data_IF_124032222596
#
_entry.id   IF_124032222596
#
_cell.length_a   1.000
_cell.length_b   1.000
_cell.length_c   1.000
_cell.angle_alpha   90.00
_cell.angle_beta   90.00
_cell.angle_gamma   90.00
#
_symmetry.space_group_name_H-M   'P 1'
#
loop_
_entity.id
_entity.type
_entity.pdbx_description
1 polymer ?
#
# COMPACT_ATOMS: atom_id res chain seq x y z
N UNK A 1 -1.51 9.70 -10.92
CA UNK A 1 -1.37 11.15 -11.06
C UNK A 1 -0.50 10.99 -12.32
N UNK A 2 0.00 10.13 -12.88
CA UNK A 2 0.84 10.23 -13.99
C UNK A 2 0.15 10.05 -15.51
N UNK A 3 -0.06 11.04 -16.55
CA UNK A 3 -0.82 11.34 -17.57
C UNK A 3 0.38 11.25 -18.56
N UNK A 4 -0.12 10.92 -19.87
CA UNK A 4 0.25 10.70 -21.25
C UNK A 4 0.90 12.17 -22.08
N UNK A 5 0.49 13.15 -21.76
CA UNK A 5 0.59 14.67 -21.47
C UNK A 5 1.81 15.60 -21.20
N UNK A 6 2.30 15.80 -21.66
CA UNK A 6 3.45 17.27 -20.94
C UNK A 6 2.57 17.98 -20.44
N UNK A 7 2.89 18.63 -19.32
CA UNK A 7 2.06 19.29 -18.36
C UNK A 7 1.09 18.80 -17.57
N UNK A 8 0.67 17.84 -18.22
CA UNK A 8 -0.72 17.31 -17.41
C UNK A 8 -0.66 16.79 -16.10
N UNK A 9 0.69 16.00 -15.18
CA UNK A 9 0.80 15.35 -14.54
C UNK A 9 1.00 16.46 -13.45
N UNK A 10 1.64 17.18 -13.67
CA UNK A 10 2.20 18.83 -12.68
C UNK A 10 0.65 19.42 -12.96
N UNK A 11 -0.31 19.85 -13.44
CA UNK A 11 -1.91 20.03 -13.12
C UNK A 11 -2.26 19.27 -12.25
N UNK A 12 -2.34 17.79 -12.53
CA UNK A 12 -3.10 16.88 -11.69
C UNK A 12 -2.79 17.33 -10.08
N UNK A 13 -1.60 17.17 -9.62
CA UNK A 13 -0.87 17.63 -8.34
C UNK A 13 -1.32 18.68 -8.21
N UNK A 14 -1.09 20.05 -8.86
CA UNK A 14 -1.95 21.12 -8.04
C UNK A 14 -2.91 21.22 -8.25
N UNK A 15 -3.97 20.41 -8.57
CA UNK A 15 -5.29 20.21 -8.32
C UNK A 15 -5.56 19.45 -7.20
N UNK A 16 -4.87 18.55 -7.04
CA UNK A 16 -5.15 17.53 -5.82
C UNK A 16 -4.19 18.61 -4.23
N UNK A 17 -3.35 19.21 -4.59
CA UNK A 17 -3.01 20.19 -3.72
C UNK A 17 -3.87 21.18 -3.38
N UNK A 18 -4.37 21.59 -4.29
CA UNK A 18 -6.01 22.49 -3.87
C UNK A 18 -6.91 21.94 -3.74
N UNK A 19 -7.45 20.85 -3.78
CA UNK A 19 -8.05 19.92 -3.19
C UNK A 19 -7.98 19.40 -1.74
N UNK A 20 -6.63 19.68 -1.34
CA UNK A 20 -5.90 19.02 0.07
C UNK A 20 -6.17 20.19 0.94
N UNK A 21 -6.57 21.48 0.78
CA UNK A 21 -6.74 22.59 0.96
C UNK A 21 -6.89 22.59 2.58
N UNK A 22 -6.34 23.14 4.01
CA UNK A 22 -7.03 22.81 5.15
C UNK A 22 -7.04 21.65 5.38
N UNK A 23 -6.65 20.66 5.07
CA UNK A 23 -6.58 19.01 5.14
C UNK A 23 -5.32 18.35 5.06
N UNK A 24 -5.49 17.13 4.54
CA UNK A 24 -4.66 16.04 4.41
C UNK A 24 -4.16 15.60 3.06
N UNK A 25 -2.87 15.58 1.94
CA UNK A 25 -3.15 15.28 0.27
C UNK A 25 -1.81 13.60 1.33
N UNK A 26 -3.22 12.71 1.45
CA UNK A 26 -2.49 11.17 1.27
C UNK A 26 -2.29 10.44 -0.18
N UNK A 27 -0.84 10.65 -0.35
CA UNK A 27 -0.42 10.03 -1.60
C UNK A 27 0.20 8.26 -1.34
N UNK A 28 -0.25 7.42 -1.71
CA UNK A 28 -0.04 5.59 -1.51
C UNK A 28 0.47 5.28 -2.37
N UNK A 29 1.85 4.53 -1.99
CA UNK A 29 2.96 4.23 -3.28
C UNK A 29 3.40 5.09 -3.73
N UNK A 30 3.77 6.20 -3.26
CA UNK A 30 4.43 7.46 -3.80
C UNK A 30 5.55 7.72 -4.47
N UNK A 31 6.44 6.30 -4.76
CA UNK A 31 7.43 6.11 -5.37
C UNK A 31 7.45 6.45 -7.26
N UNK A 32 5.67 5.33 -7.03
CA UNK A 32 4.91 5.19 -8.51
C UNK A 32 5.08 7.25 -9.15
N UNK A 33 4.88 8.18 -8.65
CA UNK A 33 4.77 9.18 -8.86
C UNK A 33 6.46 9.41 -9.93
N UNK A 34 7.83 8.71 -9.47
CA UNK A 34 8.82 9.64 -10.04
C UNK A 34 9.69 8.18 -9.77
N UNK A 35 9.38 6.76 -10.66
CA UNK A 35 10.34 6.30 -10.70
C UNK A 35 11.93 5.87 -10.96
N UNK A 36 12.54 5.11 -10.68
CA UNK A 36 13.97 5.33 -10.66
C UNK A 36 14.07 5.03 -12.07
N UNK A 37 15.00 5.43 -12.54
CA UNK A 37 15.27 5.54 -14.04
C UNK A 37 16.20 4.76 -14.73
N UNK A 38 15.57 3.23 -15.00
CA UNK A 38 15.49 2.21 -15.94
C UNK A 38 16.56 2.62 -17.18
N UNK A 39 17.41 3.60 -16.76
CA UNK A 39 18.50 3.32 -18.29
C UNK A 39 17.69 3.76 -19.71
N UNK A 40 16.94 4.00 -19.88
CA UNK A 40 16.41 4.64 -21.29
C UNK A 40 15.45 5.69 -20.74
N UNK A 41 16.10 6.77 -21.55
CA UNK A 41 15.46 8.30 -21.54
C UNK A 41 14.11 8.19 -22.58
N UNK A 42 13.19 7.66 -21.62
CA UNK A 42 11.67 7.98 -22.34
C UNK A 42 10.96 8.97 -21.88
N UNK A 43 10.02 9.85 -22.36
CA UNK A 43 9.17 10.78 -22.22
C UNK A 43 8.31 10.78 -20.99
N UNK A 44 8.53 9.66 -20.50
CA UNK A 44 7.43 9.05 -19.32
C UNK A 44 7.92 9.45 -17.54
N UNK A 45 9.47 8.82 -18.04
CA UNK A 45 10.19 9.73 -16.99
C UNK A 45 10.27 10.94 -16.51
N UNK A 46 10.07 12.01 -17.54
CA UNK A 46 10.19 13.52 -17.32
C UNK A 46 8.71 13.73 -16.62
N UNK A 47 7.28 13.26 -16.52
CA UNK A 47 5.97 13.47 -16.27
C UNK A 47 5.83 13.42 -14.80
N UNK A 48 6.37 12.21 -14.22
CA UNK A 48 6.78 12.29 -12.81
C UNK A 48 7.67 12.79 -11.95
N UNK A 49 8.46 13.21 -12.84
CA UNK A 49 9.54 14.35 -11.80
C UNK A 49 8.94 15.80 -11.70
N UNK A 50 8.02 16.35 -13.20
CA UNK A 50 7.38 16.81 -12.62
C UNK A 50 5.99 17.24 -11.92
N UNK A 51 5.54 16.15 -11.83
CA UNK A 51 4.25 15.54 -10.81
C UNK A 51 4.72 16.22 -9.34
N UNK A 52 6.29 15.70 -8.72
CA UNK A 52 6.45 15.50 -7.57
C UNK A 52 7.08 17.04 -7.61
N UNK A 53 8.18 17.61 -8.69
CA UNK A 53 8.58 19.32 -8.46
C UNK A 53 7.36 20.54 -7.97
N UNK A 54 6.06 19.90 -8.71
CA UNK A 54 5.29 20.77 -8.71
C UNK A 54 4.29 20.14 -7.00
N UNK A 55 4.34 18.90 -6.67
CA UNK A 55 4.33 18.94 -5.32
C UNK A 55 5.18 19.66 -4.36
N UNK A 56 6.40 19.96 -4.21
CA UNK A 56 7.75 20.28 -3.89
C UNK A 56 7.22 21.21 -3.53
N UNK A 57 7.01 21.99 -4.53
CA UNK A 57 6.34 23.87 -4.93
C UNK A 57 5.66 24.25 -3.98
N UNK A 58 4.33 23.47 -4.43
CA UNK A 58 3.01 23.89 -3.15
C UNK A 58 3.58 23.07 -2.27
N UNK A 59 4.16 22.49 -1.25
CA UNK A 59 4.42 22.51 -0.20
C UNK A 59 5.56 23.27 0.45
N UNK A 60 6.54 23.96 -0.31
CA UNK A 60 6.62 25.62 0.27
C UNK A 60 6.11 26.63 0.58
N UNK A 61 5.18 27.06 -0.89
CA UNK A 61 4.38 28.03 -0.92
C UNK A 61 3.02 28.23 -0.28
N UNK A 62 2.53 26.81 0.51
CA UNK A 62 1.50 26.49 0.70
C UNK A 62 1.25 26.02 2.46
N UNK A 63 2.79 26.41 2.76
CA UNK A 63 3.24 25.39 4.09
C UNK A 63 2.19 26.46 5.23
N UNK A 64 1.92 25.02 5.51
CA UNK A 64 1.10 25.04 7.41
C UNK A 64 -0.61 24.93 6.47
N UNK A 65 -0.63 24.87 4.89
CA UNK A 65 -2.24 25.25 4.89
C UNK A 65 -2.79 23.74 4.49
N UNK A 66 -1.64 22.80 4.50
CA UNK A 66 -1.96 21.29 3.99
C UNK A 66 -1.23 20.90 4.82
N UNK A 67 -1.33 19.05 5.05
CA UNK A 67 0.03 18.49 5.55
C UNK A 67 -0.20 16.88 4.50
N UNK A 68 0.99 16.53 3.89
CA UNK A 68 1.41 15.97 2.83
C UNK A 68 1.82 14.44 3.76
N UNK A 69 1.11 13.35 3.66
CA UNK A 69 1.43 11.99 3.49
C UNK A 69 1.93 11.20 2.68
N UNK A 70 3.10 10.50 2.50
CA UNK A 70 3.48 9.78 1.70
C UNK A 70 3.46 8.40 2.06
N UNK A 71 2.85 7.49 1.50
CA UNK A 71 3.18 6.06 1.89
C UNK A 71 3.82 5.21 0.73
N UNK A 72 4.29 3.95 1.18
CA UNK A 72 4.57 2.86 0.25
C UNK A 72 5.75 2.06 1.26
N UNK A 73 6.76 1.07 0.32
CA UNK A 73 7.13 -0.16 0.79
C UNK A 73 8.58 1.00 1.48
N UNK A 74 9.04 0.51 2.70
CA UNK A 74 10.24 0.97 2.98
C UNK A 74 11.59 1.49 1.97
N UNK A 75 11.97 -0.11 1.31
CA UNK A 75 12.91 0.57 0.19
C UNK A 75 12.83 1.52 -0.97
N UNK A 76 11.07 1.13 -1.54
CA UNK A 76 11.36 2.35 -2.23
C UNK A 76 11.09 4.01 -1.96
N UNK A 77 10.56 4.06 -0.92
CA UNK A 77 10.31 5.22 0.14
C UNK A 77 11.81 5.82 0.03
N UNK A 78 12.66 4.91 0.33
CA UNK A 78 13.93 6.01 1.12
C UNK A 78 14.75 5.74 -0.70
N UNK A 79 14.50 5.00 -1.66
CA UNK A 79 14.87 5.38 -2.94
C UNK A 79 14.50 6.57 -3.68
N UNK A 80 12.80 6.98 -3.53
CA UNK A 80 11.83 7.96 -4.01
C UNK A 80 12.35 9.34 -3.36
N UNK A 81 12.80 9.27 -1.97
CA UNK A 81 13.71 10.60 -1.30
C UNK A 81 14.86 11.06 -1.31
N UNK A 82 15.85 10.24 -2.16
CA UNK A 82 16.98 10.32 -3.08
C UNK A 82 17.18 10.44 -4.62
N UNK A 83 15.88 10.66 -5.36
CA UNK A 83 15.56 11.29 -6.47
C UNK A 83 15.82 12.70 -6.53
N UNK A 84 15.27 13.34 -5.23
CA UNK A 84 15.59 14.56 -5.58
C UNK A 84 15.93 15.48 -3.46
N UNK A 85 17.33 15.90 -3.55
CA UNK A 85 17.53 15.98 -1.97
C UNK A 85 16.48 17.64 -1.55
N UNK A 86 15.75 17.75 -2.51
CA UNK A 86 14.55 18.37 -2.35
C UNK A 86 13.65 17.40 -1.26
N UNK A 87 13.10 16.68 -1.65
CA UNK A 87 12.03 15.56 -1.08
C UNK A 87 12.54 15.40 0.39
N UNK A 88 13.83 14.96 0.71
CA UNK A 88 14.21 14.16 1.93
C UNK A 88 14.50 15.67 3.06
N UNK A 89 14.30 17.29 2.53
CA UNK A 89 14.34 18.12 3.32
C UNK A 89 13.04 18.40 3.40
N UNK A 90 11.85 18.10 3.01
CA UNK A 90 10.56 18.77 3.44
C UNK A 90 9.64 17.03 3.79
N UNK A 91 10.50 16.20 4.13
CA UNK A 91 9.83 14.96 4.12
C UNK A 91 10.51 14.64 5.91
N UNK A 92 10.45 15.61 6.54
CA UNK A 92 11.22 15.42 7.84
C UNK A 92 10.93 13.97 8.47
N UNK A 93 9.73 13.89 8.58
CA UNK A 93 8.99 12.81 9.84
C UNK A 93 8.46 11.23 9.01
N UNK A 94 9.51 10.61 9.18
CA UNK A 94 9.73 9.13 9.01
C UNK A 94 8.59 8.61 10.20
N UNK A 95 7.80 7.63 9.71
CA UNK A 95 6.74 6.94 10.74
C UNK A 95 6.93 5.55 9.71
N UNK A 96 7.58 4.39 10.72
CA UNK A 96 7.46 2.77 10.52
C UNK A 96 6.64 2.14 11.22
N UNK A 97 5.83 1.29 10.10
CA UNK A 97 4.98 0.36 10.50
C UNK A 97 5.28 -0.76 9.86
N UNK A 98 5.11 -1.37 11.67
CA UNK A 98 6.05 -3.01 11.72
C UNK A 98 4.99 -3.93 10.77
N UNK A 99 4.99 -5.05 10.48
CA UNK A 99 4.61 -6.31 9.79
C UNK A 99 3.84 -6.38 10.93
N UNK A 100 2.29 -7.16 10.95
CA UNK A 100 1.78 -7.89 11.75
C UNK A 100 2.26 -8.93 12.28
N UNK A 101 2.47 -9.01 13.93
CA UNK A 101 2.68 -10.83 14.35
C UNK A 101 1.94 -11.77 13.75
N UNK A 102 2.16 -12.99 13.40
CA UNK A 102 1.38 -14.35 13.44
C UNK A 102 0.50 -14.30 14.24
N UNK A 103 0.25 -13.93 15.75
CA UNK A 103 -1.00 -13.51 16.60
C UNK A 103 -2.07 -12.78 15.98
N UNK A 104 -1.32 -11.32 15.85
CA UNK A 104 -2.45 -10.44 15.15
C UNK A 104 -2.94 -10.37 13.75
N UNK A 105 -2.22 -11.49 12.93
CA UNK A 105 -2.61 -12.27 11.52
C UNK A 105 -4.21 -12.67 11.95
N UNK A 106 -3.91 -13.76 12.77
CA UNK A 106 -4.75 -14.96 13.18
C UNK A 106 -6.03 -14.22 13.74
N UNK A 107 -6.21 -12.76 14.76
CA UNK A 107 -6.94 -12.18 14.88
C UNK A 107 -7.84 -11.28 13.69
N UNK A 108 -7.05 -10.76 12.76
CA UNK A 108 -7.91 -10.20 11.76
C UNK A 108 -8.20 -11.65 10.88
N UNK A 109 -7.85 -12.23 10.49
CA UNK A 109 -8.29 -13.80 10.15
C UNK A 109 -10.04 -13.79 10.95
N UNK A 110 -10.25 -13.92 11.94
CA UNK A 110 -11.03 -14.27 12.86
C UNK A 110 -11.97 -13.26 12.53
N UNK A 111 -11.77 -12.00 12.79
CA UNK A 111 -12.21 -10.75 12.86
C UNK A 111 -13.31 -11.08 11.29
N UNK A 112 -12.58 -11.55 10.15
CA UNK A 112 -13.09 -11.43 9.02
C UNK A 112 -14.19 -12.62 8.73
N UNK A 113 -13.68 -13.09 9.80
CA UNK A 113 -14.69 -14.90 9.24
C UNK A 113 -15.78 -14.28 10.26
N UNK A 114 -15.81 -13.59 11.21
CA UNK A 114 -17.24 -12.88 11.93
C UNK A 114 -17.73 -12.16 11.24
N UNK A 115 -17.49 -11.15 10.60
CA UNK A 115 -17.94 -10.15 10.03
C UNK A 115 -18.51 -10.58 8.55
N UNK A 116 -18.52 -11.81 7.80
CA UNK A 116 -18.86 -12.45 6.91
C UNK A 116 -19.76 -13.50 7.54
N UNK A 117 -20.40 -14.24 9.06
CA UNK A 117 -20.80 -14.72 9.06
C UNK A 117 -20.57 -15.98 9.46
N UNK A 118 -19.38 -16.31 9.31
CA UNK A 118 -18.59 -17.34 9.58
C UNK A 118 -17.89 -18.25 11.02
N UNK A 119 -18.07 -18.84 11.15
CA UNK A 119 -17.80 -19.81 12.69
C UNK A 119 -16.61 -20.45 12.62
N UNK A 120 -15.64 -20.61 12.81
CA UNK A 120 -13.97 -21.26 13.26
C UNK A 120 -14.09 -22.27 14.17
N UNK A 121 -14.33 -23.60 13.61
CA UNK A 121 -14.20 -24.81 14.73
C UNK A 121 -13.14 -24.86 16.01
N UNK A 122 -12.73 -24.93 17.33
CA UNK A 122 -12.21 -25.18 18.00
C UNK A 122 -10.60 -25.73 17.40
N UNK A 123 -11.04 -26.85 16.65
CA UNK A 123 -9.83 -28.15 15.44
C UNK A 123 -9.05 -27.20 14.73
N UNK A 124 -9.89 -26.21 14.21
CA UNK A 124 -9.32 -25.30 13.15
C UNK A 124 -8.45 -24.37 13.53
N UNK A 125 -8.46 -23.92 14.49
CA UNK A 125 -7.42 -22.98 15.42
C UNK A 125 -6.12 -23.19 15.12
N UNK A 126 -5.47 -24.53 15.68
CA UNK A 126 -4.51 -25.18 15.66
C UNK A 126 -3.66 -25.02 13.76
N UNK A 127 -4.42 -25.34 13.28
CA UNK A 127 -4.10 -25.40 11.55
C UNK A 127 -3.51 -24.40 11.17
N UNK A 128 -4.83 -23.38 11.51
CA UNK A 128 -4.86 -21.87 11.15
C UNK A 128 -3.23 -21.31 11.51
N UNK A 129 -3.17 -21.47 12.85
CA UNK A 129 -1.99 -20.57 13.16
C UNK A 129 -0.72 -21.29 12.56
N UNK A 130 -0.43 -23.03 12.46
CA UNK A 130 -0.01 -23.44 11.99
C UNK A 130 0.49 -23.02 10.12
N UNK A 131 -0.78 -22.43 9.62
CA UNK A 131 -0.44 -21.61 8.33
C UNK A 131 -0.47 -20.55 8.00
N UNK A 132 -0.67 -19.64 9.20
CA UNK A 132 -0.25 -17.96 8.96
C UNK A 132 1.30 -18.10 9.55
N UNK A 133 1.78 -18.94 10.71
CA UNK A 133 3.31 -19.05 10.51
C UNK A 133 4.01 -19.18 9.42
N UNK A 134 3.57 -20.23 8.62
CA UNK A 134 4.38 -20.59 7.41
C UNK A 134 4.23 -19.76 6.33
N UNK A 135 3.50 -18.48 6.35
CA UNK A 135 3.23 -17.69 5.33
C UNK A 135 4.30 -16.51 6.20
N UNK A 136 4.24 -16.21 7.21
CA UNK A 136 5.51 -15.26 7.70
C UNK A 136 6.84 -15.45 7.65
N UNK A 137 6.91 -17.38 7.76
CA UNK A 137 8.37 -17.37 7.44
C UNK A 137 8.96 -17.60 6.37
N UNK A 138 7.87 -17.81 5.22
CA UNK A 138 8.49 -16.85 3.84
C UNK A 138 8.00 -15.97 3.30
N UNK A 139 8.06 -14.98 4.29
CA UNK A 139 7.70 -13.60 3.91
C UNK A 139 9.14 -13.37 2.91
N UNK A 140 8.70 -12.43 1.98
CA UNK A 140 9.65 -11.46 1.32
C UNK A 140 9.05 -10.16 1.27
N UNK A 141 10.15 -9.41 0.54
CA UNK A 141 10.08 -7.47 0.81
C UNK A 141 8.38 -7.20 0.67
N UNK A 142 7.29 -8.14 -0.02
CA UNK A 142 6.02 -7.82 -0.20
C UNK A 142 5.26 -8.72 0.17
N UNK A 143 5.73 -9.05 1.61
CA UNK A 143 4.18 -9.44 1.90
C UNK A 143 3.55 -8.73 2.43
N UNK A 144 2.03 -9.17 1.83
CA UNK A 144 0.96 -8.39 2.08
C UNK A 144 0.19 -8.32 3.45
N UNK A 145 0.88 -8.85 4.46
CA UNK A 145 0.08 -8.63 5.71
C UNK A 145 -1.21 -8.99 5.79
N UNK A 146 -2.32 -7.89 6.26
CA UNK A 146 -3.79 -8.19 6.33
C UNK A 146 -4.06 -8.70 5.18
N UNK A 147 -3.58 -8.39 3.61
CA UNK A 147 -3.74 -8.81 2.65
C UNK A 147 -3.59 -10.10 2.26
N UNK A 148 -2.76 -10.95 2.97
CA UNK A 148 -2.51 -12.36 2.31
C UNK A 148 -3.79 -12.98 3.77
N UNK A 149 -4.08 -12.41 4.85
CA UNK A 149 -4.83 -12.86 5.54
C UNK A 149 -7.01 -12.93 4.33
N UNK A 150 -6.53 -11.99 3.94
CA UNK A 150 -7.88 -11.79 2.57
C UNK A 150 -7.95 -12.65 1.36
N UNK A 151 -6.24 -13.17 1.34
CA UNK A 151 -6.39 -14.02 0.20
C UNK A 151 -6.50 -15.86 0.97
N UNK A 152 -6.09 -16.34 2.39
CA UNK A 152 -6.31 -17.31 2.96
C UNK A 152 -7.89 -17.62 2.88
N UNK A 153 -8.53 -16.32 3.71
CA UNK A 153 -10.14 -16.04 4.18
C UNK A 153 -10.95 -16.55 3.03
N UNK A 154 -10.49 -16.03 1.86
CA UNK A 154 -11.19 -16.30 -0.05
C UNK A 154 -10.82 -17.77 -0.31
N UNK A 155 -9.63 -18.46 -0.14
CA UNK A 155 -9.68 -19.53 -0.31
C UNK A 155 -9.72 -20.67 0.73
N UNK A 156 -10.03 -20.45 1.51
CA UNK A 156 -10.28 -21.24 2.59
C UNK A 156 -12.05 -21.19 2.23
N UNK A 157 -12.58 -20.48 2.13
CA UNK A 157 -14.15 -20.53 1.67
C UNK A 157 -14.47 -21.34 0.02
N UNK A 158 -13.35 -20.93 -0.71
CA UNK A 158 -13.69 -22.10 -1.89
C UNK A 158 -13.57 -23.32 -2.04
N UNK A 159 -12.41 -23.52 -0.73
CA UNK A 159 -12.50 -25.12 -0.66
C UNK A 159 -13.66 -25.87 0.55
N UNK A 160 -14.01 -24.78 0.93
CA UNK A 160 -15.37 -24.83 2.03
C UNK A 160 -16.82 -25.64 0.75
N UNK A 161 -16.85 -24.18 0.14
CA UNK A 161 -17.97 -24.71 -1.10
C UNK A 161 -17.68 -26.00 -1.87
N UNK A 162 -16.76 -26.26 -1.89
CA UNK A 162 -16.10 -27.15 -3.23
C UNK A 162 -16.76 -28.82 -2.45
N UNK A 163 -15.91 -28.73 -1.25
CA UNK A 163 -16.67 -29.92 -0.12
C UNK A 163 -17.79 -30.21 0.21
N UNK A 164 -18.49 -28.88 0.34
CA UNK A 164 -19.99 -29.10 0.82
C UNK A 164 -20.79 -29.30 -1.17
N UNK A 165 -20.33 -29.08 -1.99
CA UNK A 165 -21.40 -29.04 -3.11
C UNK A 165 -20.86 -30.96 -3.57
N UNK A 166 -19.58 -31.83 -3.35
CA UNK A 166 -19.72 -32.58 -3.09
C UNK A 166 -19.94 -33.90 -2.32
N UNK A 167 -20.59 -33.25 -0.84
CA UNK A 167 -21.54 -33.87 -0.52
C UNK A 167 -22.97 -33.97 -0.20
N UNK A 168 -23.42 -33.06 -1.22
CA UNK A 168 -24.74 -33.20 -1.85
C UNK A 168 -25.05 -34.07 -3.25
N UNK A 169 -23.88 -34.46 -3.60
CA UNK A 169 -23.98 -35.43 -4.98
C UNK A 169 -23.65 -36.65 -4.54
N UNK A 170 -23.48 -37.35 -3.26
CA UNK A 170 -23.64 -38.49 -2.49
C UNK A 170 -24.74 -38.74 -1.76
#
# INVERSE_FOLDING_TARGET
>A
LVSKYMNESAQLMNKACDDAMGGVLFIDEAYNLAPPSKGGGGSDDNEGVEAVESLMTRMENDKGKFVVICAGYQKNMDEFLLINPGLSRRFTNKMHIDDYTPDQLQQIFMQMAKKKNYTLVPEAIVPLQKCIQLKVDAKDENFGNAGEMVKLFEETKKRLSSRLMNKVQT
#
